data_IF_010052231652
#
_entry.id   IF_010052231652
#
_cell.length_a   1.000
_cell.length_b   1.000
_cell.length_c   1.000
_cell.angle_alpha   90.00
_cell.angle_beta   90.00
_cell.angle_gamma   90.00
#
_symmetry.space_group_name_H-M   'P 1'
#
loop_
_entity.id
_entity.type
_entity.pdbx_description
1 polymer ?
#
# COMPACT_ATOMS: atom_id res chain seq x y z
N UNK A 1 -37.92 14.61 17.90
CA UNK A 1 -36.67 14.30 18.37
C UNK A 1 -35.96 14.46 17.15
N UNK A 2 -35.66 14.90 16.17
CA UNK A 2 -34.49 15.93 15.89
C UNK A 2 -32.86 15.95 16.55
N UNK A 3 -31.94 16.08 15.74
CA UNK A 3 -30.64 16.32 15.54
C UNK A 3 -29.73 15.18 16.02
N UNK A 4 -28.81 14.48 15.07
CA UNK A 4 -27.82 15.87 13.78
C UNK A 4 -27.04 14.89 13.78
N UNK A 5 -25.98 15.30 12.93
CA UNK A 5 -24.89 15.45 12.26
C UNK A 5 -23.68 15.13 13.10
N UNK A 6 -22.72 14.59 13.13
CA UNK A 6 -21.70 15.65 13.19
C UNK A 6 -20.61 15.67 12.05
N UNK A 7 -20.76 16.91 10.82
CA UNK A 7 -19.63 17.32 9.80
C UNK A 7 -18.41 17.22 10.98
N UNK A 8 -17.54 16.74 10.26
CA UNK A 8 -16.53 18.03 9.94
C UNK A 8 -15.03 17.69 10.39
N UNK A 9 -14.28 17.29 8.96
CA UNK A 9 -13.31 16.83 9.03
C UNK A 9 -12.01 18.38 9.88
N UNK A 10 -11.81 18.12 11.09
CA UNK A 10 -10.68 18.78 11.60
C UNK A 10 -9.68 18.39 11.47
N UNK A 11 -8.61 19.24 10.82
CA UNK A 11 -7.46 19.22 10.51
C UNK A 11 -7.07 20.62 11.50
N UNK A 12 -6.66 19.87 13.01
CA UNK A 12 -6.20 20.60 14.19
C UNK A 12 -4.26 20.27 14.17
N UNK A 13 -3.26 21.23 13.37
CA UNK A 13 -2.25 21.62 13.52
C UNK A 13 -1.86 21.67 14.76
N UNK A 14 -1.20 21.11 15.34
CA UNK A 14 -0.34 20.78 16.76
C UNK A 14 0.72 21.11 16.69
N UNK A 15 1.78 22.63 16.59
CA UNK A 15 2.78 23.03 16.89
C UNK A 15 3.02 22.91 17.93
N UNK A 16 3.93 22.01 18.19
CA UNK A 16 5.24 22.30 19.19
C UNK A 16 6.60 22.95 18.93
N UNK A 17 5.85 24.31 18.83
CA UNK A 17 7.57 25.23 18.92
C UNK A 17 7.41 25.60 20.30
N UNK A 18 9.22 25.03 20.95
CA UNK A 18 9.53 25.83 21.43
C UNK A 18 9.04 26.72 23.32
N UNK A 19 9.78 26.60 24.20
CA UNK A 19 10.63 27.03 24.88
C UNK A 19 9.84 27.50 26.68
N UNK A 20 10.49 27.23 27.71
CA UNK A 20 10.91 27.65 28.66
C UNK A 20 10.61 26.95 29.96
N UNK A 21 12.14 27.00 30.64
CA UNK A 21 12.71 27.22 31.95
C UNK A 21 11.73 26.65 33.16
N UNK A 22 13.07 25.55 33.82
CA UNK A 22 13.48 26.23 35.22
C UNK A 22 14.09 25.31 35.64
N UNK A 23 15.67 24.92 36.43
CA UNK A 23 16.18 25.29 37.70
C UNK A 23 16.44 23.99 38.39
N UNK A 24 17.65 23.57 38.26
CA UNK A 24 18.54 22.57 39.66
C UNK A 24 18.06 21.65 39.93
N UNK A 25 19.00 20.47 39.86
CA UNK A 25 18.55 19.17 39.90
C UNK A 25 19.35 18.62 41.41
N UNK A 26 18.85 17.36 41.79
CA UNK A 26 19.46 16.17 42.75
C UNK A 26 19.24 15.25 42.68
N UNK A 27 20.11 14.14 42.59
CA UNK A 27 20.00 12.88 42.50
C UNK A 27 19.24 12.07 43.10
N UNK A 28 19.41 10.84 42.27
CA UNK A 28 19.53 9.53 42.75
C UNK A 28 17.63 8.75 42.58
N UNK A 29 17.98 7.76 41.72
CA UNK A 29 16.59 6.67 42.24
C UNK A 29 16.81 5.63 40.45
N UNK A 30 17.54 4.79 41.06
CA UNK A 30 17.52 3.30 40.19
C UNK A 30 16.24 2.95 38.68
N UNK A 31 16.60 2.73 37.77
CA UNK A 31 16.07 2.11 36.80
C UNK A 31 15.19 1.22 36.63
N UNK A 32 13.62 1.33 36.69
CA UNK A 32 12.84 0.47 36.27
C UNK A 32 12.77 -0.20 35.83
N UNK A 33 13.36 -1.89 35.83
CA UNK A 33 13.24 -2.90 34.80
C UNK A 33 12.33 -2.65 33.88
N UNK A 34 12.74 -2.38 32.34
CA UNK A 34 11.66 -2.24 31.42
C UNK A 34 11.43 -4.03 31.33
N UNK A 35 9.94 -4.50 31.44
CA UNK A 35 9.52 -5.62 31.05
C UNK A 35 9.68 -5.49 29.40
N UNK A 36 10.22 -7.39 28.57
CA UNK A 36 10.65 -7.02 27.93
C UNK A 36 8.63 -6.77 26.45
N UNK A 37 8.89 -5.90 25.86
CA UNK A 37 7.60 -5.61 25.05
C UNK A 37 7.26 -7.17 24.35
N UNK A 38 6.27 -7.44 24.79
CA UNK A 38 5.58 -8.64 23.61
C UNK A 38 5.50 -7.97 22.34
N UNK A 39 5.66 -8.22 21.37
CA UNK A 39 5.53 -8.15 20.39
C UNK A 39 4.28 -8.28 20.03
N UNK A 40 3.60 -6.82 19.68
CA UNK A 40 1.75 -6.83 19.50
C UNK A 40 1.03 -7.77 18.47
N UNK A 41 0.47 -8.56 18.98
CA UNK A 41 -0.10 -9.46 18.35
C UNK A 41 -0.93 -9.21 16.83
N UNK A 42 -0.73 -9.64 15.81
CA UNK A 42 -1.56 -8.86 14.58
C UNK A 42 -2.84 -8.64 14.88
N UNK A 43 -2.98 -7.64 14.78
CA UNK A 43 -4.32 -6.99 14.93
C UNK A 43 -5.46 -7.41 13.60
N UNK A 44 -5.41 -8.16 12.96
CA UNK A 44 -6.17 -8.91 11.91
C UNK A 44 -6.56 -10.20 11.72
N UNK A 45 -7.01 -10.36 10.78
CA UNK A 45 -8.08 -11.21 10.85
C UNK A 45 -6.91 -12.75 10.05
N UNK A 46 -6.91 -13.33 10.05
CA UNK A 46 -5.63 -14.57 10.06
C UNK A 46 -6.19 -15.05 8.50
N UNK A 47 -5.88 -15.11 7.21
CA UNK A 47 -6.46 -15.32 5.91
C UNK A 47 -5.30 -16.73 5.51
N UNK A 48 -5.88 -17.42 5.36
CA UNK A 48 -5.19 -18.81 4.72
C UNK A 48 -5.45 -18.92 3.32
N UNK A 49 -4.37 -18.80 2.84
CA UNK A 49 -3.76 -18.63 1.02
C UNK A 49 -3.69 -20.18 1.00
N UNK A 50 -4.05 -21.20 -0.10
CA UNK A 50 -3.68 -22.13 -0.54
C UNK A 50 -2.04 -22.13 -0.78
N UNK A 51 -1.44 -23.79 -0.02
CA UNK A 51 -0.28 -24.11 -0.43
C UNK A 51 0.01 -23.71 -2.48
N UNK A 52 -0.64 -24.41 -3.09
CA UNK A 52 -0.45 -24.33 -4.61
C UNK A 52 -0.19 -22.99 -4.97
N UNK A 53 -1.41 -21.97 -4.53
CA UNK A 53 -0.80 -20.12 -4.75
C UNK A 53 -0.05 -19.70 -4.17
N UNK A 54 0.91 -20.16 -2.92
CA UNK A 54 2.03 -19.94 -2.36
C UNK A 54 3.08 -20.21 -2.97
N UNK A 55 2.88 -21.34 -3.72
CA UNK A 55 3.93 -22.05 -4.77
C UNK A 55 4.07 -21.51 -6.39
N UNK A 56 2.95 -20.96 -7.03
CA UNK A 56 2.70 -20.11 -8.01
C UNK A 56 3.59 -18.68 -8.01
N UNK A 57 3.22 -18.13 -6.69
CA UNK A 57 3.51 -16.83 -6.36
C UNK A 57 4.99 -16.52 -6.42
N UNK A 58 5.69 -17.61 -5.76
CA UNK A 58 7.45 -18.00 -5.28
C UNK A 58 7.92 -17.94 -6.88
N UNK A 59 7.29 -18.60 -7.88
CA UNK A 59 8.24 -18.60 -9.44
C UNK A 59 8.04 -17.56 -10.02
N UNK A 60 6.76 -16.40 -9.58
CA UNK A 60 6.69 -15.12 -10.91
C UNK A 60 7.46 -14.33 -10.08
N UNK A 61 7.60 -13.93 -8.98
CA UNK A 61 8.48 -13.10 -8.06
C UNK A 61 10.11 -12.97 -8.33
N UNK A 62 11.04 -14.52 -8.81
CA UNK A 62 12.47 -14.49 -8.78
C UNK A 62 12.57 -13.91 -10.06
N UNK A 63 12.32 -13.37 -11.19
CA UNK A 63 13.33 -13.03 -12.25
C UNK A 63 12.48 -11.55 -12.70
N UNK A 64 11.43 -10.92 -12.53
CA UNK A 64 11.25 -9.54 -13.32
C UNK A 64 10.91 -8.77 -11.95
N UNK A 65 10.94 -7.68 -12.07
CA UNK A 65 10.32 -6.13 -11.19
C UNK A 65 8.83 -6.29 -11.67
N UNK A 66 8.09 -6.17 -10.90
CA UNK A 66 6.58 -5.97 -10.58
C UNK A 66 6.58 -5.12 -11.51
N UNK A 67 7.53 -4.17 -11.79
CA UNK A 67 6.86 -2.93 -12.55
C UNK A 67 8.02 -2.48 -13.42
N UNK A 68 8.29 -2.78 -14.68
CA UNK A 68 9.33 -2.26 -15.30
C UNK A 68 9.50 -0.63 -15.59
N UNK A 69 9.89 -0.20 -14.57
CA UNK A 69 9.84 1.36 -14.48
C UNK A 69 10.74 2.07 -15.58
N UNK A 70 10.93 1.25 -16.52
CA UNK A 70 11.83 1.87 -17.66
C UNK A 70 10.72 2.32 -18.75
N UNK A 71 10.10 0.70 -19.31
CA UNK A 71 8.85 1.29 -19.98
C UNK A 71 7.50 2.29 -19.62
N UNK A 72 7.75 2.39 -18.46
CA UNK A 72 6.64 3.24 -17.68
C UNK A 72 7.30 5.19 -18.12
N UNK A 73 8.25 4.98 -17.55
CA UNK A 73 9.00 6.38 -18.00
C UNK A 73 8.94 6.61 -19.54
N UNK A 74 9.25 5.94 -20.44
CA UNK A 74 9.11 5.87 -22.21
C UNK A 74 7.74 6.32 -22.44
N UNK A 75 6.75 5.64 -21.72
CA UNK A 75 5.25 5.86 -22.19
C UNK A 75 5.06 7.05 -21.82
N UNK A 76 5.24 7.32 -20.69
CA UNK A 76 5.23 8.69 -20.00
C UNK A 76 5.45 9.95 -20.96
N UNK A 77 6.75 9.73 -21.22
CA UNK A 77 7.19 10.29 -22.67
C UNK A 77 6.40 10.80 -23.42
N UNK A 78 6.08 9.48 -24.15
CA UNK A 78 5.61 9.57 -25.54
C UNK A 78 3.96 10.13 -25.41
N UNK A 79 3.27 9.86 -24.27
CA UNK A 79 1.86 10.31 -24.36
C UNK A 79 2.10 12.12 -23.67
N UNK A 80 3.31 12.93 -22.85
CA UNK A 80 3.31 14.13 -23.21
C UNK A 80 3.92 14.67 -24.46
N UNK A 81 4.45 14.44 -25.44
CA UNK A 81 5.05 14.79 -26.25
C UNK A 81 3.88 14.26 -26.90
N UNK A 82 2.53 14.17 -27.63
CA UNK A 82 1.26 13.94 -27.81
C UNK A 82 2.12 12.55 -29.01
N UNK A 83 3.12 11.56 -28.82
CA UNK A 83 3.50 10.61 -30.17
C UNK A 83 2.91 9.70 -29.57
N UNK A 84 2.06 9.52 -28.86
CA UNK A 84 1.67 7.83 -28.48
C UNK A 84 0.22 7.91 -29.33
N UNK A 85 0.45 6.89 -29.90
CA UNK A 85 -0.97 6.78 -30.98
C UNK A 85 -1.66 5.44 -30.64
N UNK A 86 -2.92 5.77 -30.51
CA UNK A 86 -3.89 4.15 -29.55
C UNK A 86 -4.05 3.18 -31.01
N UNK A 87 -3.40 1.94 -30.72
CA UNK A 87 -3.99 0.91 -31.38
C UNK A 87 -5.18 0.40 -31.24
N UNK A 88 -6.02 0.39 -31.88
CA UNK A 88 -7.41 -0.03 -31.55
C UNK A 88 -7.10 -1.93 -32.12
N UNK A 89 -6.52 -1.87 -32.44
CA UNK A 89 -6.82 -4.01 -33.09
C UNK A 89 -6.34 -4.31 -31.43
N UNK A 90 -4.64 -3.63 -31.28
CA UNK A 90 -4.39 -3.88 -30.14
C UNK A 90 -5.27 -4.09 -28.74
N UNK A 91 -6.38 -3.12 -28.72
CA UNK A 91 -6.82 -3.35 -27.79
C UNK A 91 -7.71 -4.28 -27.76
N UNK A 92 -8.48 -4.40 -29.05
CA UNK A 92 -9.63 -5.61 -29.38
C UNK A 92 -9.16 -6.59 -29.17
N UNK A 93 -7.76 -7.39 -29.75
CA UNK A 93 -6.86 -8.52 -29.46
C UNK A 93 -7.15 -8.79 -27.70
N UNK A 94 -6.68 -7.57 -26.98
CA UNK A 94 -6.64 -7.63 -25.43
C UNK A 94 -7.56 -7.66 -24.69
N UNK A 95 -8.92 -7.05 -25.12
CA UNK A 95 -10.09 -7.41 -25.17
C UNK A 95 -10.65 -8.89 -24.79
N UNK A 96 -10.16 -9.47 -25.88
CA UNK A 96 -10.81 -10.60 -26.46
C UNK A 96 -10.23 -11.91 -25.39
N UNK A 97 -9.08 -11.70 -25.54
CA UNK A 97 -7.91 -12.48 -24.73
C UNK A 97 -8.37 -12.65 -23.06
N UNK A 98 -8.55 -11.31 -22.54
CA UNK A 98 -9.37 -11.24 -21.02
C UNK A 98 -10.74 -11.98 -20.63
N UNK A 99 -11.38 -11.82 -22.27
CA UNK A 99 -12.78 -12.18 -22.10
C UNK A 99 -12.96 -14.01 -22.27
N UNK A 100 -11.89 -14.56 -22.93
CA UNK A 100 -11.16 -15.62 -22.90
C UNK A 100 -10.58 -16.46 -22.02
N UNK A 101 -9.70 -15.53 -21.28
CA UNK A 101 -9.56 -16.11 -19.69
C UNK A 101 -10.39 -16.12 -18.91
N UNK A 102 -11.23 -15.12 -18.93
CA UNK A 102 -12.72 -15.27 -17.73
C UNK A 102 -13.85 -16.30 -18.31
N UNK A 103 -13.95 -16.88 -19.39
CA UNK A 103 -14.78 -17.52 -19.62
C UNK A 103 -14.09 -19.24 -19.63
N UNK A 104 -12.77 -19.19 -19.43
CA UNK A 104 -11.62 -20.37 -19.10
C UNK A 104 -12.07 -20.63 -17.91
N UNK A 105 -11.74 -19.45 -16.67
CA UNK A 105 -12.21 -19.24 -15.39
C UNK A 105 -13.25 -20.05 -14.82
N UNK A 106 -14.36 -19.62 -15.77
CA UNK A 106 -15.95 -20.21 -14.81
C UNK A 106 -16.44 -22.05 -15.72
N UNK A 107 -15.53 -22.05 -16.65
CA UNK A 107 -15.57 -23.68 -17.36
C UNK A 107 -14.54 -24.42 -16.20
N UNK A 108 -13.44 -23.87 -16.00
CA UNK A 108 -12.80 -24.68 -15.02
C UNK A 108 -13.24 -25.08 -13.67
#
# INVERSE_FOLDING_TARGET
MKISQPTDNSVALSSNAASLTTKSGQTAGVPVKSAPSRPASPSGVAVTVSSLTRSMEVTSLSDTPDVDMTKVSAMREAIAQGSFTVNAEAIADKLLANAEEMLQRIRS
#
